data_IF_687789872273
#
_entry.id   IF_687789872273
#
_cell.length_a   1.000
_cell.length_b   1.000
_cell.length_c   1.000
_cell.angle_alpha   90.00
_cell.angle_beta   90.00
_cell.angle_gamma   90.00
#
_symmetry.space_group_name_H-M   'P 1'
#
loop_
_entity.id
_entity.type
_entity.pdbx_description
1 polymer ?
#
# COMPACT_ATOMS: atom_id res chain seq x y z
N UNK A 1 -27.35 -40.45 33.31
CA UNK A 1 -26.83 -41.40 33.41
C UNK A 1 -25.77 -41.04 33.55
N UNK A 2 -25.13 -40.57 34.72
CA UNK A 2 -24.15 -40.15 35.46
C UNK A 2 -22.88 -41.28 34.90
N UNK A 3 -21.79 -40.71 34.83
CA UNK A 3 -20.16 -41.61 35.77
C UNK A 3 -19.36 -40.70 35.29
N UNK A 4 -18.94 -39.65 36.48
CA UNK A 4 -17.36 -39.19 37.16
C UNK A 4 -17.07 -40.35 37.40
N UNK A 5 -15.36 -40.39 37.48
CA UNK A 5 -14.65 -40.57 38.31
C UNK A 5 -12.97 -40.57 37.60
N UNK A 6 -12.34 -40.87 37.94
CA UNK A 6 -11.32 -39.90 39.45
C UNK A 6 -9.90 -39.77 39.18
N UNK A 7 -9.89 -39.07 39.99
CA UNK A 7 -7.93 -38.39 40.57
C UNK A 7 -7.43 -39.61 40.88
N UNK A 8 -6.18 -40.14 41.05
CA UNK A 8 -4.71 -39.95 42.14
C UNK A 8 -3.74 -40.12 41.67
N UNK A 9 -2.83 -39.95 41.56
CA UNK A 9 -0.90 -40.73 42.56
C UNK A 9 -0.24 -41.75 41.70
N UNK A 10 0.65 -41.83 41.79
CA UNK A 10 1.55 -41.56 43.10
C UNK A 10 2.85 -40.99 42.43
N UNK A 11 4.08 -40.43 43.37
CA UNK A 11 5.09 -39.92 43.77
C UNK A 11 6.11 -41.60 43.74
N UNK A 12 7.35 -41.56 42.96
CA UNK A 12 8.02 -42.30 43.86
C UNK A 12 9.82 -41.70 43.82
N UNK A 13 10.78 -41.55 45.01
CA UNK A 13 11.73 -41.17 45.11
C UNK A 13 12.37 -42.05 44.50
N UNK A 14 13.68 -41.78 44.03
CA UNK A 14 14.91 -42.71 43.83
C UNK A 14 15.86 -41.73 43.51
N UNK A 15 16.85 -41.83 45.15
CA UNK A 15 18.18 -41.22 45.20
C UNK A 15 19.45 -41.99 44.61
N UNK A 16 20.38 -41.17 44.83
CA UNK A 16 21.82 -41.63 45.14
C UNK A 16 22.67 -42.05 44.15
N UNK A 17 24.41 -40.74 43.85
CA UNK A 17 24.97 -41.12 43.13
C UNK A 17 26.40 -40.19 42.78
N UNK A 18 27.33 -39.94 43.88
CA UNK A 18 28.44 -39.27 43.49
C UNK A 18 29.30 -39.52 43.05
N UNK A 19 29.84 -39.38 42.06
CA UNK A 19 31.21 -39.14 41.97
C UNK A 19 31.98 -38.58 40.54
N UNK A 20 32.73 -36.81 40.99
CA UNK A 20 34.05 -36.87 40.84
C UNK A 20 34.68 -36.43 39.12
N UNK A 21 34.89 -35.20 39.36
CA UNK A 21 35.76 -34.31 38.41
C UNK A 21 36.48 -35.22 37.18
N UNK A 22 36.80 -34.77 36.06
CA UNK A 22 38.20 -34.68 35.94
C UNK A 22 37.80 -33.43 35.15
N UNK A 23 38.80 -32.14 34.92
CA UNK A 23 39.39 -31.18 34.18
C UNK A 23 39.80 -31.68 32.81
N UNK A 24 39.22 -31.41 31.47
CA UNK A 24 40.20 -31.57 29.70
C UNK A 24 40.10 -30.30 29.32
N UNK A 25 40.88 -28.97 30.01
CA UNK A 25 40.95 -28.02 29.04
C UNK A 25 41.45 -28.07 27.67
N UNK A 26 40.56 -27.76 26.66
CA UNK A 26 41.03 -27.71 25.59
C UNK A 26 40.24 -26.97 24.67
N UNK A 27 40.71 -25.45 24.03
CA UNK A 27 40.21 -24.62 23.26
C UNK A 27 40.13 -25.33 21.80
N UNK A 28 38.21 -24.89 21.85
CA UNK A 28 37.85 -24.88 20.58
C UNK A 28 36.92 -23.78 20.74
N UNK A 29 37.27 -22.43 20.01
CA UNK A 29 36.93 -21.69 19.44
C UNK A 29 35.34 -22.05 18.50
N UNK A 30 34.23 -21.80 19.69
CA UNK A 30 32.62 -22.20 18.94
C UNK A 30 32.40 -21.00 18.90
N UNK A 31 32.78 -21.06 17.34
CA UNK A 31 31.70 -19.68 16.40
C UNK A 31 30.49 -20.02 17.03
N UNK A 32 29.90 -19.53 17.41
CA UNK A 32 28.80 -18.86 17.80
C UNK A 32 28.40 -18.25 16.41
N UNK A 33 28.25 -18.84 15.36
CA UNK A 33 27.26 -18.63 13.97
C UNK A 33 26.04 -18.20 14.68
N UNK A 34 25.61 -16.86 15.19
CA UNK A 34 24.74 -15.63 15.59
C UNK A 34 24.31 -15.93 13.52
N UNK A 35 22.47 -17.12 14.00
CA UNK A 35 21.90 -16.79 12.51
C UNK A 35 21.41 -15.61 13.25
N UNK A 36 21.97 -14.53 12.23
CA UNK A 36 21.30 -12.77 12.35
C UNK A 36 20.01 -13.35 11.72
N UNK A 37 18.85 -13.64 12.42
CA UNK A 37 17.51 -13.58 12.25
C UNK A 37 16.96 -12.92 11.26
N UNK A 38 17.05 -12.38 9.82
CA UNK A 38 16.89 -11.44 9.39
C UNK A 38 15.61 -10.70 9.72
N UNK A 39 16.03 -9.07 9.59
CA UNK A 39 14.74 -8.73 10.20
C UNK A 39 14.06 -8.43 8.84
N UNK A 40 12.64 -8.77 9.23
CA UNK A 40 11.27 -9.24 8.67
C UNK A 40 10.62 -7.71 8.33
N UNK A 41 10.72 -7.33 7.14
CA UNK A 41 9.81 -5.97 7.91
C UNK A 41 7.50 -6.26 7.00
N UNK A 42 7.29 -5.15 8.00
CA UNK A 42 5.96 -5.19 7.56
C UNK A 42 5.83 -4.19 6.71
N UNK A 43 5.18 -4.08 5.74
CA UNK A 43 4.76 -3.27 4.85
C UNK A 43 3.39 -3.21 4.51
N UNK A 44 2.76 -2.35 4.92
CA UNK A 44 1.55 -2.04 5.12
C UNK A 44 1.36 -1.62 2.90
N UNK A 45 -0.32 -1.75 2.76
CA UNK A 45 -0.81 -1.49 1.73
C UNK A 45 -1.92 -1.21 1.41
N UNK A 46 -2.75 -0.51 0.53
CA UNK A 46 -3.89 -0.76 0.06
C UNK A 46 -4.65 -2.39 -0.18
N UNK A 47 -5.88 -2.19 -1.07
CA UNK A 47 -6.06 -3.63 -1.40
C UNK A 47 -7.36 -3.33 -2.42
N UNK A 48 -6.95 -2.39 -2.98
CA UNK A 48 -8.31 -1.81 -4.02
C UNK A 48 -7.50 -0.59 -5.00
N UNK A 49 -6.19 -0.78 -5.32
CA UNK A 49 -6.03 0.24 -6.42
C UNK A 49 -4.94 0.26 -7.45
N UNK A 50 -5.86 -0.76 -8.64
CA UNK A 50 -5.34 -1.44 -9.77
C UNK A 50 -5.08 -0.27 -10.42
N UNK A 51 -3.82 -0.01 -11.08
CA UNK A 51 -3.04 -1.51 -11.46
C UNK A 51 -1.62 -1.43 -10.11
N UNK A 52 -1.79 -0.77 -9.12
CA UNK A 52 -0.68 -0.64 -8.59
C UNK A 52 -0.81 -1.49 -7.65
N UNK A 53 -1.61 -1.47 -6.31
CA UNK A 53 -1.76 -3.04 -5.53
C UNK A 53 -3.47 -3.22 -5.65
N UNK A 54 -3.64 -4.40 -5.79
CA UNK A 54 -5.02 -4.98 -5.57
C UNK A 54 -4.93 -6.76 -5.72
N UNK A 55 -6.07 -7.56 -5.12
CA UNK A 55 -6.25 -8.97 -5.00
C UNK A 55 -6.93 -9.33 -5.91
N UNK A 56 -6.28 -10.56 -6.98
CA UNK A 56 -7.10 -11.28 -7.62
C UNK A 56 -7.74 -12.10 -7.00
N UNK A 57 -8.59 -12.98 -8.30
CA UNK A 57 -9.67 -13.94 -7.23
C UNK A 57 -9.17 -14.74 -6.71
N UNK A 58 -8.18 -15.26 -6.43
CA UNK A 58 -7.79 -16.19 -5.23
C UNK A 58 -7.27 -15.45 -4.22
N UNK A 59 -7.11 -14.26 -4.06
CA UNK A 59 -6.39 -13.37 -2.81
C UNK A 59 -5.22 -13.31 -3.12
N UNK A 60 -4.24 -13.48 -4.35
CA UNK A 60 -3.05 -13.16 -4.61
C UNK A 60 -2.93 -11.35 -4.35
N UNK A 61 -2.03 -10.78 -3.79
CA UNK A 61 -1.99 -9.60 -4.07
C UNK A 61 -0.91 -9.13 -5.45
N UNK A 62 -1.29 -8.25 -6.33
CA UNK A 62 -0.75 -8.43 -7.71
C UNK A 62 -0.61 -6.81 -7.81
N UNK A 63 0.45 -6.16 -8.71
CA UNK A 63 0.15 -5.00 -9.29
C UNK A 63 2.01 -4.68 -9.09
N UNK A 64 1.85 -2.86 -9.93
CA UNK A 64 3.32 -2.47 -9.89
C UNK A 64 3.96 -2.41 -8.80
N UNK A 65 2.95 -1.85 -8.02
CA UNK A 65 4.04 -1.90 -6.12
C UNK A 65 3.94 -3.24 -5.31
N UNK A 66 3.29 -4.13 -5.88
CA UNK A 66 3.60 -5.00 -5.03
C UNK A 66 4.92 -6.21 -5.82
N UNK A 67 4.86 -5.96 -7.21
CA UNK A 67 6.06 -6.35 -7.97
C UNK A 67 7.59 -5.02 -7.76
N UNK A 68 7.23 -4.16 -7.79
CA UNK A 68 8.77 -3.25 -7.12
C UNK A 68 9.29 -4.10 -5.96
N UNK A 69 7.93 -3.69 -4.87
CA UNK A 69 8.79 -4.20 -3.52
C UNK A 69 9.25 -5.26 -3.37
N UNK A 70 8.53 -6.24 -4.33
CA UNK A 70 9.29 -7.67 -4.08
C UNK A 70 10.54 -7.94 -4.83
N UNK A 71 10.91 -6.96 -6.30
CA UNK A 71 12.15 -6.96 -6.72
C UNK A 71 13.14 -6.16 -6.16
N UNK A 72 12.89 -5.35 -5.59
CA UNK A 72 13.70 -4.31 -4.73
C UNK A 72 14.26 -5.14 -3.16
N UNK A 73 13.46 -5.92 -2.48
CA UNK A 73 13.67 -7.08 -1.37
C UNK A 73 14.77 -8.04 -1.87
N UNK A 74 14.27 -8.75 -2.92
CA UNK A 74 15.53 -9.39 -3.72
C UNK A 74 16.93 -8.93 -3.72
N UNK A 75 16.83 -8.00 -4.54
CA UNK A 75 17.83 -6.85 -5.03
C UNK A 75 18.52 -6.65 -3.64
N UNK A 76 18.02 -6.29 -2.97
CA UNK A 76 18.42 -5.56 -1.43
C UNK A 76 18.83 -6.47 -0.55
N UNK A 77 18.12 -7.82 -0.48
CA UNK A 77 18.22 -8.50 0.63
C UNK A 77 17.60 -8.48 1.96
N UNK A 78 16.58 -8.02 2.05
CA UNK A 78 15.56 -8.12 2.91
C UNK A 78 14.40 -8.60 2.68
N UNK A 79 14.00 -9.62 4.15
CA UNK A 79 12.64 -9.61 3.84
C UNK A 79 11.24 -9.42 4.41
N UNK A 80 10.08 -9.34 4.37
CA UNK A 80 8.98 -8.15 4.20
C UNK A 80 7.65 -9.30 4.35
N UNK A 81 6.70 -9.18 5.36
CA UNK A 81 5.51 -9.12 5.63
C UNK A 81 4.53 -7.99 4.94
N UNK A 82 3.69 -8.30 3.81
CA UNK A 82 2.99 -7.68 2.99
C UNK A 82 1.86 -7.36 4.01
N UNK A 83 0.82 -6.57 4.03
CA UNK A 83 -0.03 -5.96 5.42
C UNK A 83 -0.88 -5.43 4.41
N UNK A 84 -2.09 -5.74 4.06
CA UNK A 84 -3.25 -5.38 3.22
C UNK A 84 -4.17 -4.57 4.33
N UNK A 85 -4.23 -3.41 4.48
CA UNK A 85 -5.10 -2.50 5.71
C UNK A 85 -6.18 -2.05 4.82
N UNK A 86 -5.90 -2.01 3.58
CA UNK A 86 -6.61 -0.21 2.93
C UNK A 86 -5.78 1.58 3.23
N UNK A 87 -5.74 2.06 2.44
CA UNK A 87 -4.85 3.16 2.35
C UNK A 87 -5.31 3.69 3.17
N UNK A 88 -5.86 4.12 4.45
CA UNK A 88 -6.33 5.39 4.91
C UNK A 88 -5.86 4.15 6.52
N UNK A 89 -5.91 3.47 6.60
CA UNK A 89 -5.42 2.61 7.87
C UNK A 89 -4.02 1.75 7.68
N UNK A 90 -3.28 1.43 6.46
CA UNK A 90 -1.85 1.49 6.03
C UNK A 90 -1.28 2.72 6.66
N UNK A 91 -1.97 3.94 6.00
CA UNK A 91 -0.94 5.11 6.92
C UNK A 91 -0.76 5.41 7.93
N UNK A 92 -1.99 4.95 8.80
CA UNK A 92 -2.51 5.29 10.20
C UNK A 92 -1.89 3.88 10.72
N UNK A 93 -1.50 2.49 10.66
CA UNK A 93 -0.40 1.77 11.34
C UNK A 93 1.08 1.84 10.79
N UNK A 94 1.68 2.61 9.54
CA UNK A 94 3.05 3.40 9.85
C UNK A 94 3.17 4.50 10.97
N UNK A 95 2.33 5.06 11.19
CA UNK A 95 2.08 6.21 12.03
C UNK A 95 2.35 5.89 13.39
N UNK A 96 1.41 4.71 13.52
CA UNK A 96 1.58 3.86 14.95
C UNK A 96 2.59 3.29 15.20
N UNK A 97 3.51 2.98 14.10
CA UNK A 97 4.72 1.81 13.78
C UNK A 97 4.18 0.62 14.58
N UNK A 98 3.01 0.57 13.80
CA UNK A 98 2.68 -1.01 13.67
C UNK A 98 3.25 -1.84 12.52
N UNK A 99 3.41 -0.82 11.19
CA UNK A 99 4.35 -1.29 10.02
C UNK A 99 5.05 -0.54 9.81
N UNK A 100 6.30 -1.17 9.04
CA UNK A 100 7.63 0.10 9.03
C UNK A 100 7.59 0.93 7.84
N UNK A 101 6.84 0.18 6.79
CA UNK A 101 6.40 1.22 5.79
C UNK A 101 4.84 1.05 5.08
N UNK A 102 5.08 2.09 3.91
CA UNK A 102 3.80 1.91 3.24
C UNK A 102 4.18 1.79 1.31
N UNK A 103 3.33 0.81 1.01
CA UNK A 103 3.61 0.99 -0.36
C UNK A 103 2.11 0.90 -1.03
N UNK A 104 1.62 2.20 -1.43
CA UNK A 104 0.07 2.07 -1.87
C UNK A 104 -0.14 3.38 -2.83
N UNK A 105 0.55 3.30 -3.89
CA UNK A 105 0.32 4.48 -4.82
C UNK A 105 0.67 6.13 -4.03
N UNK A 106 1.50 5.92 -3.28
CA UNK A 106 1.19 7.25 -2.18
C UNK A 106 1.97 8.45 -2.64
N UNK A 107 1.08 9.26 -2.71
CA UNK A 107 1.50 10.88 -3.29
C UNK A 107 2.47 11.09 -2.16
N UNK A 108 3.66 12.15 -2.95
CA UNK A 108 4.20 12.87 -2.77
C UNK A 108 4.31 14.39 -2.21
N UNK A 109 3.59 14.35 -0.49
CA UNK A 109 2.54 15.77 -0.60
C UNK A 109 3.97 16.55 0.80
N UNK A 110 3.99 17.74 0.50
CA UNK A 110 4.79 18.61 1.57
C UNK A 110 3.89 18.33 3.14
N UNK A 111 2.32 18.14 3.30
CA UNK A 111 2.27 17.89 4.52
C UNK A 111 2.23 16.43 4.80
N UNK A 112 2.26 15.30 3.96
CA UNK A 112 3.01 13.75 4.06
C UNK A 112 4.11 13.82 3.83
N UNK A 113 4.99 14.96 3.90
CA UNK A 113 6.35 14.73 4.59
C UNK A 113 6.55 15.57 5.81
N UNK A 114 5.83 15.98 6.56
CA UNK A 114 6.02 16.20 8.00
C UNK A 114 5.97 15.05 8.78
N UNK A 115 4.72 14.22 8.10
CA UNK A 115 4.65 12.75 9.34
C UNK A 115 5.49 11.77 8.95
N UNK A 116 5.65 11.40 7.60
CA UNK A 116 6.66 10.64 6.51
C UNK A 116 8.07 10.94 6.50
N UNK A 117 9.14 9.82 6.25
CA UNK A 117 10.14 10.23 5.47
C UNK A 117 9.71 9.90 3.91
N UNK A 118 9.85 10.05 2.71
CA UNK A 118 9.81 9.61 1.70
C UNK A 118 11.20 8.80 0.79
N UNK A 119 11.15 7.73 -0.21
CA UNK A 119 12.02 7.37 -0.97
C UNK A 119 12.01 8.30 -1.92
N UNK A 120 12.43 8.02 -2.76
CA UNK A 120 12.64 8.74 -4.67
C UNK A 120 11.49 8.03 -4.98
N UNK A 121 10.65 8.96 -5.84
CA UNK A 121 9.50 9.04 -6.46
C UNK A 121 9.91 7.61 -7.87
N UNK A 122 8.89 6.90 -7.56
CA UNK A 122 8.99 5.50 -8.27
C UNK A 122 7.81 5.47 -9.44
N UNK A 123 6.62 6.32 -9.50
CA UNK A 123 5.83 6.80 -10.52
C UNK A 123 5.05 8.13 -10.47
N UNK A 124 5.29 8.69 -11.73
CA UNK A 124 4.54 9.91 -11.72
C UNK A 124 2.54 9.83 -11.89
N UNK A 125 2.09 11.05 -11.00
CA UNK A 125 0.78 10.96 -11.08
C UNK A 125 -0.13 12.27 -10.78
N UNK A 126 -1.26 11.93 -11.64
CA UNK A 126 -2.32 13.38 -11.81
C UNK A 126 -2.98 13.06 -10.92
N UNK A 127 -4.74 13.68 -10.65
CA UNK A 127 -5.80 12.75 -9.88
C UNK A 127 -6.66 13.65 -10.89
N UNK A 128 -7.91 12.73 -11.33
CA UNK A 128 -8.97 13.10 -11.68
C UNK A 128 -10.06 12.90 -11.75
N UNK A 129 -11.26 13.21 -12.21
CA UNK A 129 -13.00 13.00 -11.63
C UNK A 129 -13.24 12.50 -13.03
N UNK A 130 -14.17 11.30 -13.12
CA UNK A 130 -14.22 10.38 -13.41
C UNK A 130 -15.86 10.41 -13.08
N UNK A 131 -17.21 10.39 -14.48
CA UNK A 131 -18.64 10.42 -14.47
C UNK A 131 -19.05 9.24 -15.43
N UNK A 132 -20.22 8.69 -14.72
CA UNK A 132 -20.78 7.61 -15.91
C UNK A 132 -20.67 7.70 -16.96
N UNK A 133 -20.15 6.57 -18.05
CA UNK A 133 -20.00 6.92 -19.45
C UNK A 133 -21.74 7.13 -20.34
N UNK A 134 -21.05 8.34 -20.86
CA UNK A 134 -22.77 8.27 -21.74
C UNK A 134 -23.68 8.72 -20.77
N UNK A 135 -23.40 9.34 -19.37
CA UNK A 135 -24.29 10.36 -18.75
C UNK A 135 -24.17 11.79 -19.18
N UNK A 136 -24.54 12.54 -17.86
CA UNK A 136 -25.43 13.95 -18.39
C UNK A 136 -23.76 14.53 -17.59
N UNK A 137 -23.29 14.44 -17.23
CA UNK A 137 -22.40 15.01 -16.08
C UNK A 137 -21.05 15.14 -17.17
N UNK A 138 -20.45 15.98 -17.86
CA UNK A 138 -19.17 16.15 -18.78
C UNK A 138 -18.17 17.32 -18.59
N UNK A 139 -18.48 18.06 -17.31
CA UNK A 139 -17.86 18.82 -16.71
C UNK A 139 -17.88 19.01 -15.15
N UNK A 140 -16.91 19.65 -14.36
CA UNK A 140 -16.97 19.70 -13.40
C UNK A 140 -17.94 21.17 -12.89
N UNK A 141 -18.16 21.78 -13.86
CA UNK A 141 -19.59 22.81 -14.08
C UNK A 141 -20.97 22.13 -13.91
N UNK A 142 -21.27 20.76 -14.30
CA UNK A 142 -22.28 20.01 -14.10
C UNK A 142 -22.42 19.39 -12.77
N UNK A 143 -21.74 19.46 -11.86
CA UNK A 143 -21.31 19.08 -10.38
C UNK A 143 -22.49 19.88 -9.31
N UNK A 144 -22.78 20.89 -10.10
CA UNK A 144 -23.29 22.01 -9.12
C UNK A 144 -24.53 21.86 -8.35
N UNK A 145 -24.96 21.68 -6.80
CA UNK A 145 -25.43 21.10 -6.26
C UNK A 145 -25.41 19.35 -5.78
N UNK A 146 -24.61 19.04 -6.42
CA UNK A 146 -24.49 17.03 -6.63
C UNK A 146 -23.59 16.76 -5.50
N UNK A 147 -23.57 15.80 -4.97
CA UNK A 147 -23.06 14.74 -4.21
C UNK A 147 -21.70 13.73 -5.14
N UNK A 148 -20.79 13.94 -5.00
CA UNK A 148 -19.26 13.02 -5.37
C UNK A 148 -18.92 12.52 -4.87
N UNK A 149 -18.05 11.34 -4.99
CA UNK A 149 -17.09 10.23 -4.31
C UNK A 149 -16.07 10.35 -3.96
N UNK A 150 -15.32 10.60 -3.06
CA UNK A 150 -13.83 10.04 -2.70
C UNK A 150 -13.41 9.11 -1.91
N UNK A 151 -12.70 8.75 -2.30
CA UNK A 151 -11.44 8.25 -1.09
C UNK A 151 -10.99 8.44 -0.40
N UNK A 152 -11.02 7.87 1.25
CA UNK A 152 -10.35 8.20 2.43
C UNK A 152 -9.05 8.57 2.76
N UNK A 153 -8.60 10.27 2.80
CA UNK A 153 -6.90 10.05 2.97
C UNK A 153 -6.46 10.30 1.65
N UNK A 154 -7.19 10.35 0.68
CA UNK A 154 -6.45 10.45 -0.98
C UNK A 154 -5.97 11.60 -1.27
N UNK A 155 -4.97 12.13 -2.60
CA UNK A 155 -4.80 13.30 -2.69
C UNK A 155 -5.99 13.56 -3.73
N UNK A 156 -6.97 12.97 -4.28
CA UNK A 156 -7.99 12.80 -4.77
C UNK A 156 -9.01 13.51 -4.11
N UNK A 157 -9.01 12.95 -2.85
CA UNK A 157 -10.29 13.93 -2.17
C UNK A 157 -9.80 14.66 -1.89
N UNK A 158 -9.00 15.33 -1.71
CA UNK A 158 -7.97 16.66 -1.64
C UNK A 158 -8.22 17.81 -2.55
N UNK A 159 -8.33 17.23 -3.41
CA UNK A 159 -8.66 18.27 -5.17
C UNK A 159 -9.96 17.84 -4.75
N UNK A 160 -10.64 16.65 -4.25
CA UNK A 160 -12.39 17.88 -5.14
C UNK A 160 -12.84 18.25 -3.66
N UNK A 161 -12.10 18.12 -2.70
CA UNK A 161 -12.29 19.08 -1.60
C UNK A 161 -12.00 20.63 -1.71
N UNK A 162 -10.93 20.85 -2.50
CA UNK A 162 -10.61 21.72 -2.73
C UNK A 162 -11.77 22.79 -3.92
N UNK A 163 -11.97 21.80 -4.66
CA UNK A 163 -13.22 22.26 -6.15
C UNK A 163 -14.72 22.20 -5.29
N UNK A 164 -15.04 22.58 -4.24
CA UNK A 164 -16.16 21.83 -3.50
C UNK A 164 -17.14 22.87 -3.73
N UNK A 165 -16.80 23.85 -2.88
CA UNK A 165 -17.00 25.65 -3.07
C UNK A 165 -17.39 26.24 -4.45
N UNK A 166 -16.33 26.00 -5.28
CA UNK A 166 -15.81 26.39 -7.07
C UNK A 166 -17.08 25.83 -6.98
N UNK A 167 -17.60 25.02 -7.44
CA UNK A 167 -18.58 24.08 -8.00
C UNK A 167 -19.36 23.69 -7.32
N UNK A 168 -20.07 24.14 -5.95
CA UNK A 168 -20.98 23.77 -5.37
C UNK A 168 -21.21 22.56 -5.21
N UNK A 169 -20.84 21.83 -4.99
CA UNK A 169 -21.25 20.22 -4.66
C UNK A 169 -21.06 19.80 -3.48
N UNK A 170 -20.84 19.17 -2.78
CA UNK A 170 -20.80 17.86 -1.75
C UNK A 170 -19.95 16.60 -1.66
N UNK A 171 -18.94 16.27 -0.72
CA UNK A 171 -18.17 15.14 -0.98
C UNK A 171 -19.05 14.05 0.05
N UNK A 172 -18.85 12.80 -0.68
CA UNK A 172 -19.14 11.50 0.38
C UNK A 172 -18.02 11.04 0.25
N UNK A 173 -16.97 10.33 1.68
CA UNK A 173 -16.25 9.03 1.67
C UNK A 173 -16.26 8.21 1.53
N UNK A 174 -15.70 7.22 1.15
CA UNK A 174 -15.62 5.64 0.74
C UNK A 174 -14.22 5.17 0.99
N UNK A 175 -14.26 4.15 1.87
CA UNK A 175 -12.34 3.27 1.93
C UNK A 175 -12.16 2.70 0.98
N UNK A 176 -12.45 1.99 -0.14
CA UNK A 176 -12.36 1.67 -1.17
C UNK A 176 -12.44 1.79 -2.60
N UNK A 177 -12.08 1.57 -3.74
CA UNK A 177 -11.97 2.37 -5.10
C UNK A 177 -13.17 1.75 -5.20
N UNK A 178 -13.52 0.55 -5.20
CA UNK A 178 -14.03 -0.29 -5.99
C UNK A 178 -15.90 -0.01 -5.58
N UNK A 179 -15.53 0.02 -4.23
CA UNK A 179 -17.33 0.68 -3.80
C UNK A 179 -17.86 2.05 -3.87
N UNK A 180 -16.82 2.66 -4.33
CA UNK A 180 -17.03 4.29 -4.77
C UNK A 180 -17.08 4.03 -6.37
N UNK A 181 -16.11 3.39 -6.76
CA UNK A 181 -17.14 3.31 -8.43
C UNK A 181 -18.44 2.51 -8.65
N UNK A 182 -18.78 1.63 -7.80
CA UNK A 182 -20.19 1.12 -8.40
C UNK A 182 -21.02 1.93 -7.23
N UNK A 183 -20.88 2.95 -6.48
CA UNK A 183 -21.66 3.86 -6.45
C UNK A 183 -21.94 5.29 -7.23
N UNK A 184 -21.40 5.52 -7.89
CA UNK A 184 -21.32 6.37 -9.31
C UNK A 184 -21.63 5.63 -10.72
N UNK A 185 -21.60 4.57 -10.48
CA UNK A 185 -22.26 3.39 -11.29
C UNK A 185 -23.94 3.63 -11.30
N UNK A 186 -24.07 3.47 -10.05
CA UNK A 186 -25.35 3.09 -9.49
C UNK A 186 -26.54 4.74 -9.54
N UNK A 187 -25.12 5.61 -10.08
CA UNK A 187 -26.05 6.81 -9.98
C UNK A 187 -26.62 7.52 -8.38
N UNK A 188 -26.08 6.79 -7.15
CA UNK A 188 -26.55 7.19 -6.40
C UNK A 188 -25.18 8.88 -6.17
N UNK A 189 -23.99 9.02 -6.81
CA UNK A 189 -23.02 9.94 -6.69
C UNK A 189 -22.66 10.24 -8.12
N UNK A 190 -22.76 11.65 -8.09
CA UNK A 190 -22.68 12.57 -9.70
C UNK A 190 -21.08 11.93 -10.50
N UNK A 191 -20.05 12.12 -9.54
CA UNK A 191 -18.84 11.38 -10.56
C UNK A 191 -18.33 11.16 -8.82
N UNK A 192 -16.74 10.42 -9.18
CA UNK A 192 -16.03 10.25 -8.57
C UNK A 192 -14.68 10.96 -9.08
N UNK A 193 -13.62 11.19 -7.79
CA UNK A 193 -12.74 11.78 -7.59
C UNK A 193 -11.26 10.56 -7.68
N UNK A 194 -10.35 10.43 -8.02
CA UNK A 194 -9.44 9.58 -8.06
C UNK A 194 -8.12 9.57 -8.87
N UNK A 195 -6.93 9.00 -8.63
CA UNK A 195 -5.60 9.35 -9.55
C UNK A 195 -5.84 8.73 -10.68
N UNK A 196 -5.52 9.37 -11.35
CA UNK A 196 -5.57 9.57 -13.25
C UNK A 196 -5.26 8.20 -13.35
N UNK A 197 -3.86 7.76 -13.09
CA UNK A 197 -3.44 6.06 -13.83
C UNK A 197 -4.27 5.31 -13.82
N UNK A 198 -4.86 4.93 -11.98
CA UNK A 198 -5.80 3.99 -11.81
C UNK A 198 -7.00 4.03 -12.65
N UNK A 199 -7.45 5.42 -12.75
CA UNK A 199 -9.40 5.80 -13.25
C UNK A 199 -9.06 4.63 -14.59
N UNK A 200 -7.81 4.97 -15.57
CA UNK A 200 -7.66 5.19 -16.97
C UNK A 200 -7.09 3.89 -16.89
N UNK A 201 -6.69 3.21 -15.95
CA UNK A 201 -6.77 1.37 -16.22
C UNK A 201 -7.84 0.80 -15.60
N UNK A 202 -8.83 1.46 -14.87
CA UNK A 202 -10.32 0.51 -14.82
C UNK A 202 -10.99 0.85 -15.64
N UNK A 203 -10.55 2.02 -16.21
CA UNK A 203 -11.42 2.67 -17.52
C UNK A 203 -11.54 1.10 -19.19
N UNK A 204 -10.00 1.46 -19.08
CA UNK A 204 -8.97 0.62 -20.07
C UNK A 204 -9.47 -0.73 -20.30
N UNK A 205 -9.40 -1.54 -19.07
CA UNK A 205 -9.62 -2.52 -18.72
C UNK A 205 -11.25 -3.66 -18.61
N UNK A 206 -12.38 -2.23 -19.21
CA UNK A 206 -13.44 -2.44 -19.01
C UNK A 206 -14.15 -3.18 -17.82
N UNK A 207 -13.57 -2.61 -16.46
CA UNK A 207 -14.09 -2.52 -15.05
C UNK A 207 -15.13 -1.85 -14.36
N UNK A 208 -15.21 -0.83 -15.39
CA UNK A 208 -15.72 0.61 -15.23
C UNK A 208 -16.74 0.98 -15.92
N UNK A 209 -17.70 1.27 -16.61
CA UNK A 209 -18.61 1.98 -17.13
C UNK A 209 -18.37 3.63 -16.65
N UNK A 210 -17.36 3.97 -16.61
CA UNK A 210 -17.01 5.58 -16.36
C UNK A 210 -15.91 6.21 -17.44
N UNK A 211 -16.17 7.66 -17.70
CA UNK A 211 -15.70 8.13 -18.44
C UNK A 211 -15.16 9.98 -17.84
N UNK A 212 -14.23 9.82 -17.99
CA UNK A 212 -13.12 10.99 -17.68
C UNK A 212 -14.02 12.53 -17.79
N UNK A 213 -13.84 13.25 -17.34
CA UNK A 213 -14.78 14.68 -17.14
C UNK A 213 -13.63 15.85 -16.59
N UNK A 214 -12.83 15.76 -15.96
CA UNK A 214 -10.91 16.60 -15.88
C UNK A 214 -10.42 15.86 -15.04
N UNK A 215 -9.29 16.85 -15.25
CA UNK A 215 -7.82 15.93 -14.68
C UNK A 215 -7.08 17.22 -14.11
N UNK A 216 -6.57 17.12 -12.93
CA UNK A 216 -5.62 18.34 -12.38
C UNK A 216 -4.77 19.02 -13.73
N UNK A 217 -4.67 19.60 -13.20
CA UNK A 217 -3.20 20.33 -14.47
C UNK A 217 -2.09 19.83 -14.29
N UNK A 218 -0.62 19.59 -14.92
CA UNK A 218 0.16 18.76 -14.71
C UNK A 218 0.91 19.58 -13.64
N UNK A 219 1.05 21.00 -13.18
CA UNK A 219 1.90 21.89 -12.75
C UNK A 219 1.40 22.24 -11.32
N UNK A 220 -0.12 21.65 -10.92
CA UNK A 220 -0.69 21.83 -9.35
C UNK A 220 -0.52 20.97 -8.85
N UNK A 221 -0.66 21.79 -7.54
CA UNK A 221 0.06 20.71 -6.39
C UNK A 221 -0.98 19.12 -6.04
N UNK A 222 -1.55 19.14 -6.78
CA UNK A 222 -2.33 17.77 -7.26
C UNK A 222 -1.52 16.86 -8.20
N UNK A 223 -0.33 16.96 -8.67
CA UNK A 223 0.08 16.66 -10.13
C UNK A 223 1.84 16.17 -9.34
N UNK A 224 1.59 15.15 -8.36
CA UNK A 224 2.20 14.53 -7.20
C UNK A 224 2.56 13.14 -7.42
N UNK A 225 4.36 12.78 -7.62
CA UNK A 225 4.83 11.20 -7.53
C UNK A 225 4.40 10.47 -6.71
N UNK A 226 4.58 9.00 -6.64
CA UNK A 226 4.49 8.31 -5.85
C UNK A 226 5.41 7.60 -4.84
N UNK A 227 5.69 7.38 -3.71
CA UNK A 227 6.89 6.82 -2.96
C UNK A 227 6.53 6.18 -2.07
N UNK A 228 7.35 5.07 -1.71
CA UNK A 228 7.43 4.61 -0.48
C UNK A 228 7.47 5.59 0.68
N UNK A 229 6.89 4.59 1.84
CA UNK A 229 7.20 5.69 2.95
C UNK A 229 7.19 4.77 4.42
N UNK A 230 8.49 5.35 5.02
CA UNK A 230 7.90 5.14 6.41
C UNK A 230 7.96 5.97 7.77
N UNK A 231 7.63 5.85 8.72
CA UNK A 231 7.17 6.94 9.71
C UNK A 231 8.67 7.87 9.85
N UNK A 232 8.32 8.99 9.64
CA UNK A 232 9.20 10.08 10.60
C UNK A 232 10.78 10.01 11.23
N UNK A 233 11.66 9.62 11.09
CA UNK A 233 12.47 9.33 11.53
C UNK A 233 12.85 8.36 12.22
N UNK A 234 12.25 7.10 11.07
CA UNK A 234 12.19 5.57 11.86
C UNK A 234 12.25 5.01 10.14
N UNK A 235 12.88 3.77 10.77
CA UNK A 235 13.30 3.10 9.29
C UNK A 235 14.23 3.16 8.68
N UNK A 236 14.81 4.45 8.44
CA UNK A 236 15.87 4.69 7.58
C UNK A 236 16.51 3.68 6.61
N UNK A 237 17.06 2.99 7.29
CA UNK A 237 17.98 1.60 6.60
C UNK A 237 16.75 1.09 6.07
N UNK A 238 15.66 1.20 6.49
CA UNK A 238 14.78 0.36 4.80
C UNK A 238 14.55 1.13 3.66
N UNK A 239 14.48 2.65 4.15
CA UNK A 239 14.39 3.49 2.87
C UNK A 239 15.75 3.54 2.50
N UNK A 240 16.45 3.39 2.29
CA UNK A 240 17.45 3.47 1.85
C UNK A 240 17.65 2.36 1.22
N UNK A 241 17.97 1.14 1.54
CA UNK A 241 17.36 -0.31 0.27
C UNK A 241 16.76 0.14 -0.09
N UNK A 242 15.69 0.75 0.00
CA UNK A 242 14.11 1.02 -0.82
C UNK A 242 14.97 1.56 -2.05
N UNK A 243 15.25 2.83 -1.73
CA UNK A 243 16.12 3.33 -2.70
C UNK A 243 16.74 3.11 -3.57
N UNK A 244 18.11 2.69 -3.09
CA UNK A 244 18.96 1.86 -3.61
C UNK A 244 18.34 0.40 -4.74
N UNK A 245 17.67 -0.32 -4.04
CA UNK A 245 17.16 -1.59 -5.02
C UNK A 245 16.06 -0.96 -6.32
N UNK A 246 15.67 0.45 -5.98
CA UNK A 246 14.89 1.38 -7.25
C UNK A 246 15.36 1.60 -8.02
N UNK A 247 16.82 2.17 -7.43
CA UNK A 247 17.54 2.63 -8.54
C UNK A 247 18.50 1.50 -9.63
N UNK A 248 18.64 0.15 -9.05
CA UNK A 248 19.03 -0.86 -9.75
C UNK A 248 18.31 -1.72 -10.70
N UNK A 249 16.85 -1.88 -10.44
CA UNK A 249 15.73 -2.04 -10.98
C UNK A 249 15.52 -1.25 -12.14
N UNK A 250 15.34 0.14 -11.75
CA UNK A 250 15.44 1.33 -13.20
C UNK A 250 17.08 1.12 -14.17
N UNK A 251 17.68 0.67 -13.82
CA UNK A 251 19.00 0.83 -14.45
C UNK A 251 19.14 -0.45 -15.14
N UNK A 252 18.85 -1.59 -14.96
CA UNK A 252 18.89 -2.86 -15.68
C UNK A 252 17.63 -3.27 -16.10
N UNK A 253 16.54 -2.40 -16.36
CA UNK A 253 15.14 -2.51 -17.08
C UNK A 253 13.94 -3.25 -16.66
N UNK A 254 14.31 -4.01 -15.14
CA UNK A 254 13.06 -4.60 -14.56
C UNK A 254 12.13 -3.46 -14.23
N UNK A 255 11.84 -2.31 -13.61
CA UNK A 255 11.17 -1.39 -13.74
C UNK A 255 10.10 -1.22 -14.65
N UNK A 256 10.49 -0.86 -15.83
CA UNK A 256 10.30 -1.05 -17.19
C UNK A 256 9.73 -2.43 -17.83
N UNK A 257 9.87 -3.36 -17.62
CA UNK A 257 8.89 -4.51 -17.51
C UNK A 257 7.56 -5.00 -16.78
N UNK A 258 7.98 -4.51 -15.28
CA UNK A 258 6.73 -4.50 -14.07
C UNK A 258 5.75 -3.70 -14.72
N UNK A 259 6.15 -2.41 -15.24
CA UNK A 259 5.02 -0.96 -15.36
C UNK A 259 4.29 -1.82 -16.44
N UNK A 260 5.50 -2.18 -17.27
CA UNK A 260 4.89 -2.48 -19.17
C UNK A 260 3.56 -3.62 -18.65
N UNK A 261 3.68 -4.24 -17.93
CA UNK A 261 2.56 -5.58 -17.82
C UNK A 261 1.19 -5.13 -17.56
N UNK A 262 1.22 -3.55 -17.19
CA UNK A 262 -0.18 -3.35 -16.55
C UNK A 262 -0.62 -1.71 -17.00
N UNK A 263 0.59 -0.95 -17.52
CA UNK A 263 0.38 -0.33 -18.25
C UNK A 263 0.78 -0.19 -19.52
N UNK A 264 -0.19 0.02 -20.49
CA UNK A 264 0.14 -0.17 -22.17
C UNK A 264 0.84 1.48 -22.26
N UNK A 265 1.80 1.13 -22.55
CA UNK A 265 2.39 2.75 -23.64
C UNK A 265 1.17 2.93 -24.35
N UNK A 266 0.56 4.25 -23.94
CA UNK A 266 -0.29 4.87 -25.55
C UNK A 266 0.80 5.06 -26.56
N UNK A 267 0.95 4.94 -27.61
CA UNK A 267 1.26 5.10 -29.26
C UNK A 267 0.46 6.52 -29.36
#
# INVERSE_FOLDING_TARGET
>A
MSMMLDRRQALSLGFGGIATLMLAACGGGSSESAASGATVYKIATDTTFAPFEYAEADGTYVGIDIELLASIAADQGFEYELQPLGFDAALQAVQASQADGVIAGMSITEERKKIFDFSQPYYDSTVCAAAKAGGDIKSLDALKGKTVAVKTGTMSESWANSLAEQYGFTTVAFDTSDVMYQDVAAGNTACCFEDTPVMSYAISTGNVALELIAEAEADSEFATPYGFAVNKGENAELLKMFDAGLANIKSNGTYDQIVSKYVKSVE
#
